data_IF_506266198558
#
_entry.id   IF_506266198558
#
_cell.length_a   1.000
_cell.length_b   1.000
_cell.length_c   1.000
_cell.angle_alpha   90.00
_cell.angle_beta   90.00
_cell.angle_gamma   90.00
#
_symmetry.space_group_name_H-M   'P 1'
#
loop_
_entity.id
_entity.type
_entity.pdbx_description
1 polymer ?
#
# COMPACT_ATOMS: atom_id res chain seq x y z
N UNK A 1 -10.81 -10.74 20.87
CA UNK A 1 -11.38 -11.39 19.72
C UNK A 1 -10.52 -12.09 19.42
N UNK A 2 -11.02 -13.27 18.78
CA UNK A 2 -10.09 -14.82 18.28
C UNK A 2 -10.32 -13.89 17.16
N UNK A 3 -8.97 -14.32 16.31
CA UNK A 3 -8.70 -13.69 14.87
C UNK A 3 -8.77 -15.17 14.15
N UNK A 4 -9.83 -14.94 13.10
CA UNK A 4 -10.20 -16.33 12.53
C UNK A 4 -8.69 -17.05 11.16
N UNK A 5 -8.78 -18.07 10.95
CA UNK A 5 -8.50 -18.84 10.06
C UNK A 5 -8.31 -17.90 8.51
N UNK A 6 -9.52 -17.61 8.06
CA UNK A 6 -9.73 -16.35 6.67
C UNK A 6 -8.93 -15.05 7.04
N UNK A 7 -9.10 -14.47 7.96
CA UNK A 7 -8.44 -13.07 8.37
C UNK A 7 -7.20 -13.32 8.05
N UNK A 8 -6.05 -14.67 8.53
CA UNK A 8 -4.67 -14.67 8.72
C UNK A 8 -4.20 -14.86 7.35
N UNK A 9 -5.04 -15.67 6.67
CA UNK A 9 -5.04 -15.87 4.79
C UNK A 9 -4.90 -14.65 4.21
N UNK A 10 -6.29 -13.45 4.71
CA UNK A 10 -5.98 -12.44 3.89
C UNK A 10 -5.00 -11.57 4.18
N UNK A 11 -4.52 -11.41 5.05
CA UNK A 11 -3.78 -10.96 5.71
C UNK A 11 -2.24 -11.40 4.88
N UNK A 12 -1.96 -12.47 4.97
CA UNK A 12 -0.88 -13.08 4.55
C UNK A 12 -0.68 -12.58 3.03
N UNK A 13 -2.29 -12.52 1.91
CA UNK A 13 -2.22 -12.32 1.03
C UNK A 13 -1.80 -11.04 0.26
N UNK A 14 -2.19 -10.15 1.43
CA UNK A 14 -2.44 -8.51 1.16
C UNK A 14 -0.66 -8.08 1.47
N UNK A 15 -0.05 -8.88 2.57
CA UNK A 15 1.49 -8.65 2.57
C UNK A 15 2.00 -9.07 1.42
N UNK A 16 1.79 -10.03 1.41
CA UNK A 16 3.04 -10.68 -0.41
C UNK A 16 2.20 -9.76 -1.60
N UNK A 17 0.89 -9.31 -1.66
CA UNK A 17 0.88 -8.36 -2.61
C UNK A 17 1.45 -6.70 -2.60
N UNK A 18 1.23 -6.64 -1.57
CA UNK A 18 1.86 -5.38 -1.71
C UNK A 18 3.25 -5.01 -1.60
N UNK A 19 4.32 -6.40 -1.34
CA UNK A 19 5.49 -6.93 -1.52
C UNK A 19 6.20 -7.14 -2.90
N UNK A 20 5.12 -7.53 -3.95
CA UNK A 20 5.06 -8.13 -5.21
C UNK A 20 5.25 -6.46 -6.05
N UNK A 21 4.25 -5.46 -5.60
CA UNK A 21 4.07 -3.87 -5.77
C UNK A 21 5.45 -3.17 -5.15
N UNK A 22 6.11 -3.40 -4.79
CA UNK A 22 7.18 -2.83 -4.60
C UNK A 22 7.11 -1.68 -2.98
N UNK A 23 6.05 -2.32 -2.03
CA UNK A 23 6.07 -1.88 -0.58
C UNK A 23 5.82 -2.48 0.49
N UNK A 24 6.12 -2.21 1.14
CA UNK A 24 6.24 -2.88 2.76
C UNK A 24 5.24 -2.73 3.65
N UNK A 25 4.33 -3.32 3.84
CA UNK A 25 3.73 -3.21 4.86
C UNK A 25 4.18 -3.01 6.18
N UNK A 26 4.01 -1.92 7.36
CA UNK A 26 4.33 -2.08 8.27
C UNK A 26 3.45 -2.31 9.57
N UNK A 27 2.34 -1.90 9.45
CA UNK A 27 1.23 -2.78 10.20
C UNK A 27 -0.37 -2.74 9.66
N UNK A 28 -0.87 -3.71 10.10
CA UNK A 28 -2.50 -3.49 9.95
C UNK A 28 -3.79 -3.52 11.26
N UNK A 29 -4.07 -2.21 11.58
CA UNK A 29 -5.22 -2.07 12.71
C UNK A 29 -6.59 -2.30 11.51
N UNK A 30 -7.31 -3.10 11.63
CA UNK A 30 -8.67 -3.08 11.16
C UNK A 30 -9.53 -2.64 11.61
N UNK A 31 -9.31 -1.73 13.06
CA UNK A 31 -10.35 -1.19 13.45
C UNK A 31 -9.74 0.35 14.12
N UNK A 32 -9.04 0.77 13.27
CA UNK A 32 -8.06 2.13 13.77
C UNK A 32 -8.90 2.73 12.39
N UNK A 33 -8.22 4.17 12.69
CA UNK A 33 -8.75 5.46 11.98
C UNK A 33 -7.64 5.12 10.28
N UNK A 34 -6.28 4.48 11.01
CA UNK A 34 -5.59 4.43 9.63
C UNK A 34 -5.65 2.91 9.48
N UNK A 35 -6.44 1.98 8.87
CA UNK A 35 -6.47 0.83 8.99
C UNK A 35 -5.12 -0.24 8.36
N UNK A 36 -4.27 0.79 7.29
CA UNK A 36 -2.81 -0.02 6.78
C UNK A 36 -2.31 0.91 6.75
N UNK A 37 -0.89 0.55 7.54
CA UNK A 37 0.80 1.54 6.84
C UNK A 37 1.21 1.10 6.35
N UNK A 38 1.85 1.39 5.24
CA UNK A 38 2.72 0.95 4.34
C UNK A 38 4.37 1.88 4.30
N UNK A 39 5.58 1.87 3.28
CA UNK A 39 5.76 2.36 3.24
C UNK A 39 6.65 1.64 1.97
N UNK A 40 6.75 2.64 0.75
CA UNK A 40 7.44 2.46 -0.37
C UNK A 40 9.05 1.92 -0.43
N UNK A 41 9.35 0.59 -0.57
CA UNK A 41 10.55 0.38 -1.12
C UNK A 41 11.18 0.26 -2.33
N UNK A 42 10.28 0.08 -3.34
CA UNK A 42 10.88 0.10 -4.78
C UNK A 42 11.08 1.37 -4.86
N UNK A 43 12.21 2.07 -6.05
CA UNK A 43 12.44 3.04 -6.79
C UNK A 43 11.51 3.80 -7.57
N UNK A 44 11.34 5.01 -7.50
CA UNK A 44 10.32 5.73 -7.83
C UNK A 44 8.79 5.58 -7.73
N UNK A 45 8.65 4.42 -6.93
CA UNK A 45 7.41 4.25 -6.35
C UNK A 45 6.72 5.53 -4.69
N UNK A 46 5.85 5.87 -5.11
CA UNK A 46 5.17 6.96 -4.63
C UNK A 46 4.50 6.02 -2.91
N UNK A 47 4.79 7.29 -1.95
CA UNK A 47 4.06 6.94 -0.78
C UNK A 47 2.68 6.75 -0.52
N UNK A 48 1.74 6.52 -0.31
CA UNK A 48 0.27 5.44 -0.13
C UNK A 48 0.01 6.15 1.10
N UNK A 49 -1.10 6.72 1.61
CA UNK A 49 -1.55 7.01 2.70
C UNK A 49 -3.19 6.98 3.14
N UNK A 50 -3.85 6.89 3.68
CA UNK A 50 -5.06 6.85 4.04
C UNK A 50 -5.76 7.96 4.65
N UNK A 51 -6.39 8.49 4.09
CA UNK A 51 -7.15 9.94 4.71
C UNK A 51 -8.43 9.29 5.27
N UNK A 52 -9.17 9.50 6.07
CA UNK A 52 -10.65 9.41 6.72
C UNK A 52 -11.97 10.27 5.94
N UNK A 53 -11.58 11.46 5.08
CA UNK A 53 -12.29 12.81 4.65
C UNK A 53 -12.23 12.13 3.05
N UNK A 54 -10.83 11.67 2.27
CA UNK A 54 -10.65 10.83 1.23
C UNK A 54 -10.31 9.37 0.57
N UNK A 55 -9.93 8.68 1.42
CA UNK A 55 -9.53 7.56 1.52
C UNK A 55 -8.30 7.51 1.36
N UNK A 56 -7.92 6.46 0.56
CA UNK A 56 -6.63 6.21 0.01
C UNK A 56 -5.60 6.98 -0.97
N UNK A 57 -5.00 7.89 -0.67
CA UNK A 57 -4.17 8.59 -1.79
C UNK A 57 -2.75 8.74 -1.78
N UNK A 58 -2.75 8.91 -2.93
CA UNK A 58 -1.24 8.85 -3.70
C UNK A 58 -0.33 9.82 -3.16
N UNK A 59 0.68 10.17 -2.83
CA UNK A 59 1.43 10.88 -3.35
C UNK A 59 2.25 11.36 -4.62
N UNK A 60 2.40 12.58 -5.25
CA UNK A 60 3.09 13.18 -6.09
C UNK A 60 4.19 13.79 -6.03
N UNK A 61 5.17 13.13 -7.01
CA UNK A 61 6.44 13.75 -7.46
C UNK A 61 6.43 15.18 -7.56
N UNK A 62 7.38 16.57 -7.23
CA UNK A 62 7.12 17.75 -7.02
C UNK A 62 7.59 18.31 -8.89
N UNK A 63 7.63 18.82 -9.26
CA UNK A 63 7.83 19.41 -11.13
C UNK A 63 9.18 19.69 -11.28
N UNK A 64 10.17 18.84 -11.22
CA UNK A 64 11.40 18.51 -11.73
C UNK A 64 11.50 18.08 -12.89
N UNK A 65 12.08 18.17 -13.43
CA UNK A 65 13.18 18.38 -14.73
C UNK A 65 13.07 16.74 -14.61
N UNK A 66 13.03 15.82 -15.64
CA UNK A 66 13.23 14.32 -15.70
C UNK A 66 13.24 13.76 -17.17
N UNK A 67 14.78 12.76 -17.21
CA UNK A 67 14.56 12.53 -18.88
C UNK A 67 13.52 11.35 -18.99
N UNK A 68 13.28 11.15 -19.79
CA UNK A 68 12.19 10.11 -20.55
C UNK A 68 12.04 8.84 -20.21
N UNK A 69 13.42 8.17 -19.89
CA UNK A 69 13.72 6.71 -18.90
C UNK A 69 13.09 6.93 -17.74
N UNK A 70 13.53 7.97 -16.82
CA UNK A 70 13.03 8.38 -15.57
C UNK A 70 11.57 8.82 -15.09
N UNK A 71 11.20 8.86 -16.58
CA UNK A 71 9.76 8.95 -16.63
C UNK A 71 8.76 8.35 -16.57
N UNK A 72 9.54 6.93 -17.61
CA UNK A 72 8.74 5.87 -17.66
C UNK A 72 8.79 5.18 -16.03
N UNK A 73 9.94 5.22 -15.50
CA UNK A 73 10.02 4.61 -14.00
C UNK A 73 9.19 5.44 -13.13
N UNK A 74 8.87 6.64 -12.97
CA UNK A 74 7.95 6.99 -12.42
C UNK A 74 6.28 6.91 -12.69
N UNK A 75 6.06 6.45 -14.35
CA UNK A 75 4.82 6.07 -14.86
C UNK A 75 4.50 4.66 -14.23
N UNK A 76 5.39 3.37 -13.75
CA UNK A 76 5.05 2.30 -13.66
C UNK A 76 5.24 2.20 -11.98
N UNK A 77 6.16 3.21 -11.25
CA UNK A 77 6.16 3.62 -9.97
C UNK A 77 4.12 3.87 -9.38
N UNK A 78 3.91 4.75 -10.10
CA UNK A 78 2.61 4.95 -9.79
C UNK A 78 1.31 3.98 -10.73
N UNK A 79 1.40 3.27 -11.58
CA UNK A 79 0.96 2.60 -11.74
C UNK A 79 0.93 1.09 -10.96
N UNK A 80 2.16 0.70 -9.72
CA UNK A 80 2.53 -0.17 -8.39
C UNK A 80 1.60 0.68 -7.75
N UNK A 81 1.35 2.09 -7.43
CA UNK A 81 0.72 2.74 -6.67
C UNK A 81 -0.82 2.46 -6.53
N UNK A 82 -1.25 2.62 -7.86
CA UNK A 82 -2.85 2.43 -7.89
C UNK A 82 -3.31 1.49 -7.80
N UNK A 83 -2.13 0.01 -8.22
CA UNK A 83 -2.41 -1.73 -8.14
C UNK A 83 -2.70 -1.84 -6.61
N UNK A 84 -1.56 -1.14 -5.84
CA UNK A 84 -1.93 -1.41 -4.42
C UNK A 84 -3.35 -0.71 -3.93
N UNK A 85 -3.58 0.27 -3.93
CA UNK A 85 -4.43 1.16 -3.75
C UNK A 85 -5.98 0.23 -3.92
N UNK A 86 -6.44 -0.25 -4.91
CA UNK A 86 -7.43 -1.28 -5.26
C UNK A 86 -7.14 -2.65 -4.38
N UNK A 87 -6.11 -2.88 -4.34
CA UNK A 87 -5.78 -4.15 -3.45
C UNK A 87 -6.22 -3.88 -1.48
N UNK A 88 -6.10 -2.83 -1.63
CA UNK A 88 -6.51 -2.01 -0.39
C UNK A 88 -7.87 -1.61 0.29
N UNK A 89 -8.82 -1.41 -0.95
CA UNK A 89 -9.84 -1.55 -0.90
C UNK A 89 -10.67 -2.53 -1.17
N UNK A 90 -9.95 -3.48 -1.58
CA UNK A 90 -10.62 -4.75 -1.96
C UNK A 90 -10.67 -5.40 -0.28
N UNK A 91 -9.61 -4.89 0.60
CA UNK A 91 -9.11 -5.74 1.47
C UNK A 91 -10.38 -6.08 2.31
N UNK A 92 -10.73 -7.23 2.97
CA UNK A 92 -11.64 -7.54 4.10
C UNK A 92 -11.06 -8.45 4.96
N UNK A 93 -11.80 -8.24 6.11
CA UNK A 93 -11.77 -9.63 7.17
C UNK A 93 -9.92 -9.87 6.94
N UNK A 94 -9.38 -8.77 7.76
CA UNK A 94 -7.75 -8.80 8.00
C UNK A 94 -7.31 -8.88 9.20
N UNK A 95 -6.34 -9.61 9.81
CA UNK A 95 -6.04 -9.82 10.78
C UNK A 95 -5.12 -8.39 11.27
N UNK A 96 -4.84 -8.23 12.96
CA UNK A 96 -4.31 -7.32 13.01
C UNK A 96 -2.88 -7.48 12.43
N UNK A 97 -1.87 -7.16 12.21
CA UNK A 97 -0.39 -7.00 12.03
C UNK A 97 0.75 -6.06 12.21
N UNK A 98 1.63 -6.25 13.25
CA UNK A 98 2.86 -5.46 13.05
C UNK A 98 3.91 -6.01 12.67
N UNK A 99 5.14 -5.08 11.97
CA UNK A 99 6.41 -5.56 11.64
C UNK A 99 6.45 -5.92 12.54
N UNK A 100 7.60 -7.38 12.92
CA UNK A 100 8.32 -7.30 13.94
C UNK A 100 9.65 -6.82 13.79
#
# INVERSE_FOLDING_TARGET
METTTLAKENTTRLLHRAAALGYRIDCINPHGACPITCTPVAECTPAVSYTPETGWVCHTASNEQVTVSELERIAEGYQRAAALITAFEAATDLAPYTRP
#
